data_IF_083107631408
#
_entry.id   IF_083107631408
#
_cell.length_a   1.000
_cell.length_b   1.000
_cell.length_c   1.000
_cell.angle_alpha   90.00
_cell.angle_beta   90.00
_cell.angle_gamma   90.00
#
_symmetry.space_group_name_H-M   'P 1'
#
loop_
_entity.id
_entity.type
_entity.pdbx_description
1 polymer ?
#
# COMPACT_ATOMS: atom_id res chain seq x y z
N UNK A 1 -23.69 2.09 8.43
CA UNK A 1 -23.67 3.62 7.95
C UNK A 1 -23.39 3.73 6.77
N UNK A 2 -24.03 3.30 5.45
CA UNK A 2 -23.70 3.54 4.34
C UNK A 2 -22.75 4.70 3.86
N UNK A 3 -21.58 4.79 3.10
CA UNK A 3 -21.00 6.41 2.62
C UNK A 3 -21.96 6.88 1.78
N UNK A 4 -22.43 8.51 2.57
CA UNK A 4 -23.32 9.56 1.44
C UNK A 4 -21.99 9.46 0.26
N UNK A 5 -22.47 9.50 -1.05
CA UNK A 5 -21.34 9.86 -2.37
C UNK A 5 -21.04 11.51 -1.96
N UNK A 6 -21.98 12.06 -1.48
CA UNK A 6 -21.64 13.32 -1.41
C UNK A 6 -20.91 14.21 -0.44
N UNK A 7 -20.36 13.27 0.75
CA UNK A 7 -19.84 13.77 2.00
C UNK A 7 -18.23 14.50 1.46
N UNK A 8 -17.89 13.80 0.58
CA UNK A 8 -15.72 14.02 -0.05
C UNK A 8 -16.46 15.49 -0.09
N UNK A 9 -17.36 16.08 -1.21
CA UNK A 9 -16.86 17.24 -1.61
C UNK A 9 -17.99 18.28 -0.35
N UNK A 10 -18.59 17.78 0.23
CA UNK A 10 -19.32 18.94 1.10
C UNK A 10 -17.87 18.91 2.27
N UNK A 11 -16.97 18.00 2.56
CA UNK A 11 -15.69 18.36 3.26
C UNK A 11 -14.62 19.66 2.46
N UNK A 12 -14.69 18.95 1.52
CA UNK A 12 -13.62 19.91 0.60
C UNK A 12 -14.62 21.51 1.06
N UNK A 13 -15.87 21.76 0.51
CA UNK A 13 -16.49 22.84 0.89
C UNK A 13 -16.00 23.25 1.93
N UNK A 14 -16.62 22.56 2.94
CA UNK A 14 -15.87 23.65 4.74
C UNK A 14 -14.62 23.80 4.68
N UNK A 15 -13.89 22.97 4.22
CA UNK A 15 -11.77 23.07 4.36
C UNK A 15 -11.83 24.49 3.59
N UNK A 16 -12.40 25.05 2.59
CA UNK A 16 -12.51 25.82 1.94
C UNK A 16 -13.12 27.27 2.56
N UNK A 17 -14.26 26.92 2.90
CA UNK A 17 -15.08 27.72 3.87
C UNK A 17 -14.49 28.16 5.29
N UNK A 18 -13.00 27.62 5.34
CA UNK A 18 -12.31 28.29 7.01
C UNK A 18 -12.69 26.81 8.04
N UNK A 19 -13.43 25.76 7.96
CA UNK A 19 -13.55 25.12 8.95
C UNK A 19 -12.66 24.63 8.97
N UNK A 20 -12.09 24.59 10.35
CA UNK A 20 -11.20 23.85 11.38
C UNK A 20 -10.75 22.22 11.21
N UNK A 21 -9.81 21.87 10.34
CA UNK A 21 -9.62 20.55 10.14
C UNK A 21 -8.75 20.18 11.50
N UNK A 22 -8.54 20.86 12.68
CA UNK A 22 -7.69 19.75 13.33
C UNK A 22 -9.23 20.40 15.01
N UNK A 23 -10.37 20.33 14.49
CA UNK A 23 -10.94 20.88 16.09
C UNK A 23 -11.53 19.68 16.93
N UNK A 24 -11.19 19.48 17.88
CA UNK A 24 -11.60 18.52 18.37
C UNK A 24 -12.95 18.71 19.04
N UNK A 25 -13.42 17.49 19.35
CA UNK A 25 -14.69 17.20 19.93
C UNK A 25 -15.00 17.16 20.76
N UNK A 26 -15.93 16.68 22.14
CA UNK A 26 -15.66 16.54 23.19
C UNK A 26 -15.53 15.44 24.25
N UNK A 27 -14.85 14.48 23.47
CA UNK A 27 -14.14 13.40 23.26
C UNK A 27 -12.48 13.67 22.87
N UNK A 28 -12.39 14.56 22.19
CA UNK A 28 -11.04 15.13 21.84
C UNK A 28 -10.30 14.41 20.38
N UNK A 29 -11.42 14.00 19.88
CA UNK A 29 -11.85 13.17 18.57
C UNK A 29 -11.88 14.37 17.58
N UNK A 30 -10.80 14.26 16.31
CA UNK A 30 -10.80 15.55 14.96
C UNK A 30 -11.01 15.04 13.79
N UNK A 31 -11.80 15.46 13.10
CA UNK A 31 -12.26 15.58 12.03
C UNK A 31 -11.77 14.33 11.07
N UNK A 32 -9.91 13.88 10.83
CA UNK A 32 -9.20 13.07 10.11
C UNK A 32 -9.42 11.77 11.31
N UNK A 33 -9.24 11.45 12.46
CA UNK A 33 -9.54 10.30 13.04
C UNK A 33 -10.94 9.53 12.55
N UNK A 34 -12.19 10.32 12.66
CA UNK A 34 -13.35 9.60 12.14
C UNK A 34 -13.57 9.78 10.53
N UNK A 35 -12.81 10.64 10.18
CA UNK A 35 -12.89 10.27 8.33
C UNK A 35 -11.81 8.75 8.30
N UNK A 36 -10.67 8.48 8.86
CA UNK A 36 -9.90 6.84 8.96
C UNK A 36 -10.85 6.14 9.31
N UNK A 37 -11.55 5.78 9.95
CA UNK A 37 -12.46 4.99 10.99
C UNK A 37 -13.48 4.70 10.20
N UNK A 38 -14.15 5.62 9.46
CA UNK A 38 -15.64 5.36 8.20
C UNK A 38 -14.95 4.82 6.89
N UNK A 39 -13.86 4.70 6.51
CA UNK A 39 -12.82 4.61 5.51
C UNK A 39 -13.07 5.30 4.35
N UNK A 40 -13.33 6.77 4.96
CA UNK A 40 -13.36 8.09 3.75
C UNK A 40 -12.19 8.47 3.42
N UNK A 41 -11.11 8.01 2.36
CA UNK A 41 -10.42 8.01 1.56
C UNK A 41 -10.56 9.47 1.26
N UNK A 42 -11.27 9.47 0.24
CA UNK A 42 -11.29 11.03 0.05
C UNK A 42 -11.17 11.99 0.55
N UNK A 43 -12.30 12.01 2.08
CA UNK A 43 -11.93 12.99 2.94
C UNK A 43 -10.62 13.24 3.95
N UNK A 44 -10.06 12.18 4.36
CA UNK A 44 -8.79 11.82 4.52
C UNK A 44 -7.65 12.50 4.04
N UNK A 45 -7.78 12.52 3.05
CA UNK A 45 -7.16 12.94 1.51
C UNK A 45 -7.18 14.63 1.49
N UNK A 46 -8.53 15.07 1.51
CA UNK A 46 -9.00 16.59 1.99
C UNK A 46 -8.60 17.04 2.41
N UNK A 47 -8.22 16.17 4.09
CA UNK A 47 -8.07 16.80 5.11
C UNK A 47 -6.63 17.01 5.37
N UNK A 48 -5.34 16.06 4.83
CA UNK A 48 -4.24 15.85 5.21
C UNK A 48 -3.59 17.03 3.96
N UNK A 49 -4.72 17.38 3.05
CA UNK A 49 -3.99 18.19 1.83
C UNK A 49 -3.93 19.85 2.66
N UNK A 50 -5.26 20.05 3.39
CA UNK A 50 -5.04 20.99 3.78
C UNK A 50 -4.11 20.86 4.68
N UNK A 51 -3.54 20.84 5.70
CA UNK A 51 -2.57 20.48 6.67
C UNK A 51 -3.04 19.74 7.60
N UNK A 52 -4.34 18.87 8.27
CA UNK A 52 -4.26 18.09 9.59
C UNK A 52 -3.56 17.62 10.10
N UNK A 53 -3.54 17.71 11.34
CA UNK A 53 -2.46 17.08 12.16
C UNK A 53 -2.90 15.48 12.53
N UNK A 54 -2.26 14.82 11.76
CA UNK A 54 -2.24 13.19 11.98
C UNK A 54 -1.67 12.94 13.69
N UNK A 55 -1.13 13.61 14.69
CA UNK A 55 -0.82 13.50 15.87
C UNK A 55 -1.34 13.86 16.98
N UNK A 56 -2.59 14.79 16.76
CA UNK A 56 -3.38 14.83 17.72
C UNK A 56 -3.89 13.53 18.52
N UNK A 57 -4.11 13.60 19.55
CA UNK A 57 -4.59 12.69 20.44
C UNK A 57 -6.12 12.84 20.80
N UNK A 58 -7.08 12.14 21.07
CA UNK A 58 -7.92 11.78 21.49
C UNK A 58 -8.01 11.43 23.29
N UNK A 59 -9.38 11.57 23.85
CA UNK A 59 -9.21 11.04 24.98
C UNK A 59 -8.51 9.67 25.62
N UNK A 60 -8.83 8.64 24.52
CA UNK A 60 -8.16 7.43 24.77
C UNK A 60 -6.64 7.44 24.29
N UNK A 61 -5.93 8.72 24.42
CA UNK A 61 -4.25 8.92 23.96
C UNK A 61 -4.52 8.41 22.40
N UNK A 62 -5.60 8.28 21.59
CA UNK A 62 -4.88 7.39 20.56
C UNK A 62 -4.71 8.77 19.65
N UNK A 63 -4.02 8.56 18.29
CA UNK A 63 -4.17 9.14 17.32
C UNK A 63 -4.90 8.86 15.97
N UNK A 64 -5.26 9.84 15.10
CA UNK A 64 -5.41 9.13 13.46
C UNK A 64 -4.90 8.26 12.86
N UNK A 65 -3.69 7.96 13.02
CA UNK A 65 -2.85 7.10 12.42
C UNK A 65 -2.75 5.91 13.26
N UNK A 66 -3.02 5.87 14.32
CA UNK A 66 -3.35 4.33 15.49
C UNK A 66 -4.89 4.04 15.07
N UNK A 67 -6.08 4.96 15.14
CA UNK A 67 -7.22 4.27 15.50
C UNK A 67 -7.75 3.56 13.70
N UNK A 68 -6.89 3.80 13.30
CA UNK A 68 -7.36 3.13 12.09
C UNK A 68 -6.13 2.81 10.58
N UNK A 69 -5.88 1.57 10.67
CA UNK A 69 -4.80 1.01 9.60
C UNK A 69 -5.08 0.24 8.58
N UNK A 70 -6.24 0.49 7.71
CA UNK A 70 -6.55 0.03 6.60
C UNK A 70 -5.62 0.60 5.38
N UNK A 71 -5.34 -0.11 4.19
CA UNK A 71 -4.24 -0.22 3.62
C UNK A 71 -4.19 1.67 2.52
N UNK A 72 -5.69 1.69 2.49
CA UNK A 72 -5.98 2.62 1.55
C UNK A 72 -5.76 4.14 2.56
N UNK A 73 -6.42 4.13 3.45
CA UNK A 73 -6.50 5.43 4.24
C UNK A 73 -4.62 5.29 4.80
N UNK A 74 -4.01 4.63 5.25
CA UNK A 74 -2.40 4.66 5.79
C UNK A 74 -1.89 4.95 4.36
N UNK A 75 -2.11 4.37 2.90
CA UNK A 75 -1.44 4.65 1.97
C UNK A 75 -1.66 6.48 1.46
N UNK A 76 -2.82 7.05 1.95
CA UNK A 76 -2.92 8.51 1.90
C UNK A 76 -2.77 9.72 3.26
N UNK A 77 -2.56 9.15 4.39
CA UNK A 77 -1.88 9.70 5.21
C UNK A 77 -0.11 9.97 4.75
N UNK A 78 0.21 8.69 4.62
CA UNK A 78 1.97 8.50 4.40
C UNK A 78 2.24 9.24 3.34
N UNK A 79 1.02 9.42 2.57
CA UNK A 79 1.75 10.16 1.37
C UNK A 79 1.84 11.16 1.56
N UNK A 80 1.00 12.06 2.09
CA UNK A 80 1.31 13.31 2.65
C UNK A 80 2.19 13.57 3.85
N UNK A 81 2.28 12.90 4.61
CA UNK A 81 3.48 13.08 5.55
C UNK A 81 4.50 12.77 4.99
N UNK A 82 4.73 11.92 4.20
CA UNK A 82 6.33 12.36 3.11
C UNK A 82 6.24 13.93 2.37
N UNK A 83 5.23 14.04 1.78
CA UNK A 83 4.63 15.55 1.19
C UNK A 83 5.54 16.51 1.95
N UNK A 84 5.57 16.51 3.35
CA UNK A 84 5.20 17.43 4.27
C UNK A 84 7.00 17.00 4.59
N UNK A 85 7.93 16.29 4.40
CA UNK A 85 8.91 16.08 4.74
C UNK A 85 9.82 16.26 3.26
N UNK A 86 9.48 16.88 2.14
CA UNK A 86 9.49 16.92 1.12
C UNK A 86 9.89 15.64 0.16
N UNK A 87 9.86 14.31 1.15
CA UNK A 87 10.36 13.35 0.35
C UNK A 87 9.33 12.32 -0.81
N UNK A 88 10.18 12.10 -1.69
CA UNK A 88 8.72 11.27 -2.76
C UNK A 88 9.26 9.79 -2.93
N UNK A 89 8.43 8.62 -2.98
CA UNK A 89 7.78 7.20 -3.31
C UNK A 89 7.83 6.81 -4.60
N UNK A 90 8.66 5.86 -5.15
CA UNK A 90 7.94 5.87 -6.66
C UNK A 90 6.47 5.28 -6.64
N UNK A 91 5.42 5.30 -7.79
CA UNK A 91 4.34 4.88 -7.58
C UNK A 91 3.45 5.32 -6.49
N UNK A 92 3.71 6.61 -5.83
CA UNK A 92 2.96 7.55 -5.09
C UNK A 92 2.08 8.04 -5.55
N UNK A 93 1.86 8.67 -7.16
CA UNK A 93 0.29 8.66 -7.95
C UNK A 93 -0.26 7.31 -8.31
N UNK A 94 0.24 5.91 -7.97
CA UNK A 94 -0.02 5.07 -8.74
C UNK A 94 0.19 5.07 -10.26
N UNK A 95 -0.74 4.63 -10.98
CA UNK A 95 -0.58 4.41 -12.30
C UNK A 95 -0.62 6.06 -13.04
N UNK A 96 -0.23 6.96 -12.90
CA UNK A 96 -0.49 8.45 -13.80
C UNK A 96 0.55 8.12 -14.55
N UNK A 97 0.52 9.26 -15.29
CA UNK A 97 1.66 9.39 -16.81
C UNK A 97 2.70 10.12 -15.69
N UNK A 98 3.76 10.03 -15.75
CA UNK A 98 5.01 11.15 -15.00
C UNK A 98 4.85 12.25 -15.81
N UNK A 99 4.68 12.55 -16.71
CA UNK A 99 5.05 13.61 -17.76
C UNK A 99 3.45 14.84 -17.55
N UNK A 100 2.38 13.62 -17.90
CA UNK A 100 0.59 14.73 -17.98
C UNK A 100 0.27 14.64 -17.17
N UNK A 101 0.47 14.04 -15.68
CA UNK A 101 -0.26 13.44 -14.96
C UNK A 101 -1.67 12.65 -15.12
N UNK A 102 -2.05 12.46 -15.73
CA UNK A 102 -3.32 11.66 -16.23
C UNK A 102 -3.34 10.50 -15.95
N UNK A 103 -4.18 10.09 -15.79
CA UNK A 103 -4.67 8.40 -14.77
C UNK A 103 -5.79 7.57 -16.06
N UNK A 104 -5.56 6.34 -15.31
CA UNK A 104 -7.27 5.16 -16.01
C UNK A 104 -7.97 5.79 -16.09
N UNK A 105 -8.40 6.84 -14.95
CA UNK A 105 -10.04 7.50 -14.52
C UNK A 105 -10.26 8.50 -15.93
N UNK A 106 -8.70 9.49 -16.37
CA UNK A 106 -9.04 10.20 -17.63
C UNK A 106 -9.37 9.52 -18.73
N UNK A 107 -9.56 7.86 -18.82
CA UNK A 107 -9.53 7.13 -19.76
C UNK A 107 -8.29 6.81 -20.72
N UNK A 108 -7.25 6.80 -19.92
CA UNK A 108 -5.78 7.13 -20.69
C UNK A 108 -5.32 5.40 -20.43
N UNK A 109 -4.78 4.70 -20.76
CA UNK A 109 -3.66 3.41 -20.96
C UNK A 109 -2.53 3.89 -20.84
N UNK A 110 -2.05 3.84 -19.43
CA UNK A 110 -0.47 3.99 -19.05
C UNK A 110 0.44 2.70 -19.79
N UNK A 111 1.49 2.84 -19.86
CA UNK A 111 2.22 1.56 -19.94
C UNK A 111 3.77 2.15 -19.01
N UNK A 112 4.24 0.59 -18.28
CA UNK A 112 5.49 1.25 -17.35
C UNK A 112 6.64 1.17 -18.60
N UNK A 113 7.66 2.41 -17.66
CA UNK A 113 8.82 2.19 -18.44
C UNK A 113 9.73 0.69 -18.44
N UNK A 114 9.94 0.38 -19.59
CA UNK A 114 10.47 -1.10 -19.62
C UNK A 114 12.00 -1.49 -19.19
N UNK A 115 12.71 -0.38 -18.69
CA UNK A 115 14.30 -0.27 -18.14
C UNK A 115 13.60 -0.32 -16.51
N UNK A 116 12.98 0.88 -15.58
CA UNK A 116 12.86 0.54 -14.75
C UNK A 116 11.57 0.43 -13.96
N UNK A 117 10.57 -0.25 -14.79
CA UNK A 117 9.28 -0.63 -14.29
C UNK A 117 8.67 0.59 -12.75
N UNK A 118 9.32 1.33 -12.37
CA UNK A 118 8.93 2.21 -11.61
C UNK A 118 7.66 3.68 -11.92
N UNK A 119 7.56 3.70 -13.21
CA UNK A 119 7.18 4.81 -13.81
C UNK A 119 6.47 4.82 -14.69
N UNK A 120 5.33 5.33 -15.20
CA UNK A 120 4.11 5.17 -16.48
C UNK A 120 4.24 6.39 -16.86
N UNK A 121 3.74 5.79 -18.30
CA UNK A 121 3.44 6.80 -19.29
C UNK A 121 1.94 6.49 -20.09
N UNK A 122 1.47 7.32 -20.54
CA UNK A 122 0.53 7.54 -21.34
C UNK A 122 0.74 7.06 -23.23
N UNK A 123 1.76 7.57 -23.42
CA UNK A 123 2.57 7.68 -24.83
C UNK A 123 4.13 7.47 -24.76
N UNK A 124 4.53 7.06 -25.81
CA UNK A 124 6.18 7.56 -26.49
C UNK A 124 6.60 8.72 -26.28
N UNK A 125 5.57 10.09 -26.48
CA UNK A 125 6.07 11.29 -26.28
C UNK A 125 5.94 11.81 -24.79
N UNK A 126 5.03 11.44 -23.89
CA UNK A 126 5.24 11.55 -22.54
C UNK A 126 6.67 10.68 -21.98
N UNK A 127 6.76 9.78 -22.43
CA UNK A 127 8.48 9.68 -21.91
C UNK A 127 9.27 10.28 -22.73
N UNK A 128 9.22 10.45 -24.07
CA UNK A 128 10.09 11.10 -24.15
C UNK A 128 10.49 12.88 -23.85
N UNK A 129 9.39 13.18 -23.58
CA UNK A 129 9.17 14.64 -22.90
C UNK A 129 9.81 14.69 -21.39
N UNK A 130 9.72 14.01 -20.57
CA UNK A 130 10.19 13.39 -19.42
C UNK A 130 10.93 12.50 -19.04
N UNK A 131 11.84 12.30 -20.64
CA UNK A 131 13.22 11.63 -20.44
C UNK A 131 14.46 11.78 -19.39
N UNK A 132 14.62 13.32 -19.90
CA UNK A 132 15.74 14.10 -19.27
C UNK A 132 15.76 14.00 -17.46
N UNK A 133 14.23 14.46 -16.88
CA UNK A 133 14.38 14.22 -15.40
C UNK A 133 14.40 12.75 -15.19
N UNK A 134 13.89 11.86 -15.69
CA UNK A 134 13.46 10.58 -15.85
C UNK A 134 14.92 10.14 -15.28
N UNK A 135 16.09 9.93 -16.59
CA UNK A 135 16.65 9.05 -16.81
C UNK A 135 18.31 9.01 -16.15
N UNK A 136 18.32 9.90 -14.93
CA UNK A 136 19.29 9.68 -14.05
C UNK A 136 18.55 9.30 -12.84
N UNK A 137 17.24 8.58 -12.51
CA UNK A 137 16.61 8.32 -11.51
C UNK A 137 15.87 6.63 -12.08
N UNK A 138 16.20 6.51 -13.72
CA UNK A 138 15.85 5.37 -14.15
C UNK A 138 16.44 4.09 -14.09
N UNK A 139 16.60 2.89 -12.88
CA UNK A 139 17.45 1.98 -12.33
C UNK A 139 16.86 1.14 -12.68
N UNK A 140 17.46 0.29 -13.88
CA UNK A 140 17.22 -1.01 -14.97
C UNK A 140 17.07 -2.26 -13.76
N UNK A 141 16.63 -3.48 -14.06
CA UNK A 141 16.93 -4.36 -13.03
C UNK A 141 18.58 -5.18 -13.56
N UNK A 142 18.77 -5.20 -12.19
CA UNK A 142 20.07 -5.48 -11.96
C UNK A 142 20.67 -6.39 -11.09
N UNK A 143 21.55 -7.41 -11.12
CA UNK A 143 21.81 -8.00 -9.93
C UNK A 143 22.07 -7.50 -8.23
N UNK A 144 22.93 -6.14 -8.55
CA UNK A 144 23.09 -5.61 -7.03
C UNK A 144 21.60 -4.83 -6.92
N UNK A 145 20.79 -4.72 -7.85
CA UNK A 145 19.66 -3.98 -7.16
C UNK A 145 18.59 -4.88 -6.42
N UNK A 146 18.28 -6.28 -7.04
CA UNK A 146 17.20 -7.02 -7.05
C UNK A 146 18.03 -8.14 -5.96
N UNK A 147 16.89 -9.03 -5.28
CA UNK A 147 17.32 -10.27 -4.82
C UNK A 147 16.10 -11.45 -5.68
N UNK A 148 16.79 -12.22 -5.41
CA UNK A 148 16.22 -14.06 -5.58
C UNK A 148 15.48 -14.70 -4.76
N UNK A 149 13.95 -14.36 -4.78
CA UNK A 149 13.50 -15.33 -3.98
C UNK A 149 12.79 -16.45 -4.32
N UNK A 150 12.63 -17.43 -3.81
CA UNK A 150 11.93 -18.69 -3.94
C UNK A 150 10.27 -18.73 -3.83
N UNK A 151 9.14 -18.55 -4.17
CA UNK A 151 8.02 -18.89 -4.10
C UNK A 151 7.70 -19.71 -3.15
N UNK A 152 7.13 -19.87 -2.47
CA UNK A 152 6.41 -21.23 -1.70
C UNK A 152 4.83 -21.17 -2.19
N UNK A 153 4.12 -21.97 -2.75
CA UNK A 153 2.71 -22.53 -2.40
C UNK A 153 1.78 -23.12 -1.67
N UNK A 154 2.84 -23.87 -0.62
CA UNK A 154 2.10 -25.03 0.57
C UNK A 154 1.47 -23.96 1.42
N UNK A 155 0.66 -23.82 1.65
CA UNK A 155 -0.09 -23.29 2.57
C UNK A 155 -0.14 -23.46 4.62
N UNK A 156 0.31 -24.56 4.39
CA UNK A 156 -0.17 -25.72 5.36
C UNK A 156 -1.16 -25.18 5.99
N UNK A 157 -1.00 -24.71 7.66
CA UNK A 157 -1.99 -24.90 8.39
C UNK A 157 -2.30 -22.91 8.39
N UNK A 158 -1.65 -22.54 8.17
CA UNK A 158 -1.27 -21.13 7.74
C UNK A 158 -2.73 -20.49 6.76
N UNK A 159 -3.77 -20.76 7.00
CA UNK A 159 -5.07 -20.19 6.27
C UNK A 159 -5.18 -18.61 6.55
N UNK A 160 -5.26 -17.57 5.53
CA UNK A 160 -5.50 -16.20 5.70
C UNK A 160 -7.04 -16.02 6.09
N UNK A 161 -7.35 -15.62 6.95
CA UNK A 161 -8.39 -15.04 7.65
C UNK A 161 -8.77 -14.35 6.89
N UNK A 162 -9.73 -13.49 6.20
CA UNK A 162 -9.76 -11.62 5.98
C UNK A 162 -10.21 -10.88 7.17
N UNK A 163 -9.73 -10.33 7.25
CA UNK A 163 -9.79 -9.46 8.31
C UNK A 163 -11.83 -8.66 8.34
N UNK A 164 -11.77 -9.19 7.18
CA UNK A 164 -13.77 -8.97 7.35
C UNK A 164 -14.36 -10.79 7.72
N UNK A 165 -13.64 -11.54 7.93
CA UNK A 165 -14.08 -12.50 8.69
C UNK A 165 -14.36 -12.32 10.42
N UNK A 166 -13.69 -11.97 10.37
CA UNK A 166 -13.62 -10.92 12.11
C UNK A 166 -14.57 -9.66 12.39
N UNK A 167 -15.38 -9.31 10.99
CA UNK A 167 -16.37 -8.11 11.30
C UNK A 167 -17.46 -8.83 12.33
N UNK A 168 -17.75 -10.29 12.26
CA UNK A 168 -18.54 -10.58 13.58
C UNK A 168 -18.19 -10.14 14.39
N UNK A 169 -17.13 -10.68 15.07
CA UNK A 169 -16.50 -10.42 16.01
C UNK A 169 -16.48 -8.75 16.75
N UNK A 170 -15.81 -8.30 15.54
CA UNK A 170 -15.59 -6.89 15.98
C UNK A 170 -16.83 -6.07 16.12
N UNK A 171 -17.73 -6.23 15.53
CA UNK A 171 -18.98 -5.36 15.66
C UNK A 171 -19.84 -5.98 17.10
N UNK A 172 -19.41 -7.28 17.74
CA UNK A 172 -20.05 -7.37 18.98
C UNK A 172 -19.18 -6.53 19.94
N UNK A 173 -18.34 -6.17 19.32
CA UNK A 173 -17.66 -5.28 20.56
C UNK A 173 -18.17 -4.01 20.30
N UNK A 174 -18.66 -3.66 19.56
CA UNK A 174 -19.12 -2.56 19.57
C UNK A 174 -17.84 -1.73 18.46
N UNK A 175 -17.09 -2.30 17.74
CA UNK A 175 -16.04 -1.61 16.80
C UNK A 175 -17.03 -1.33 15.82
N UNK A 176 -17.29 -0.11 14.78
CA UNK A 176 -17.96 0.26 14.06
C UNK A 176 -16.68 0.24 12.62
N UNK A 177 -16.74 -1.17 12.15
CA UNK A 177 -16.73 -1.91 10.89
C UNK A 177 -17.46 -1.44 9.65
N UNK A 178 -17.12 -0.55 8.50
CA UNK A 178 -18.20 -0.06 7.77
C UNK A 178 -18.10 -1.40 6.58
N UNK A 179 -19.51 -1.56 6.12
CA UNK A 179 -19.33 -3.41 5.31
C UNK A 179 -18.15 -3.44 4.43
N UNK A 180 -16.94 -4.16 4.49
CA UNK A 180 -15.89 -4.52 3.94
C UNK A 180 -16.78 -5.24 3.08
N UNK A 181 -16.75 -5.01 1.52
CA UNK A 181 -17.44 -5.89 0.70
C UNK A 181 -17.27 -7.29 0.54
N UNK A 182 -17.99 -8.16 0.53
CA UNK A 182 -17.77 -9.80 0.71
C UNK A 182 -16.60 -9.91 0.50
N UNK A 183 -15.67 -10.46 1.75
CA UNK A 183 -14.45 -10.71 1.22
C UNK A 183 -14.39 -11.85 0.60
N UNK A 184 -14.31 -12.40 -0.41
CA UNK A 184 -14.36 -13.79 -1.24
C UNK A 184 -14.62 -15.02 -0.33
N UNK A 185 -15.70 -15.68 -0.40
CA UNK A 185 -15.98 -16.63 1.02
C UNK A 185 -14.65 -17.91 0.61
N UNK A 186 -13.81 -17.85 0.68
CA UNK A 186 -12.94 -18.71 0.34
C UNK A 186 -11.59 -18.31 1.04
N UNK A 187 -11.01 -19.06 1.66
CA UNK A 187 -10.03 -19.10 2.45
C UNK A 187 -8.86 -19.41 1.03
N UNK A 188 -8.28 -18.26 1.36
CA UNK A 188 -7.70 -17.97 0.15
C UNK A 188 -5.78 -18.48 0.16
N UNK A 189 -5.65 -19.14 -0.77
CA UNK A 189 -4.54 -19.80 -0.59
C UNK A 189 -3.49 -19.91 -1.45
N UNK A 190 -2.19 -19.65 -1.02
CA UNK A 190 -1.01 -18.99 -1.82
C UNK A 190 -1.07 -20.26 -3.35
N UNK A 191 -1.01 -19.65 -4.34
CA UNK A 191 -1.03 -19.64 -5.48
C UNK A 191 -0.07 -19.16 -6.93
N UNK A 192 0.05 -20.03 -7.72
CA UNK A 192 1.20 -19.33 -9.14
C UNK A 192 0.21 -18.07 -10.14
N UNK A 193 0.79 -17.87 -10.73
CA UNK A 193 -0.15 -17.17 -11.81
C UNK A 193 -0.35 -18.55 -12.59
N UNK A 194 -1.34 -18.33 -13.63
CA UNK A 194 -1.09 -19.12 -14.95
C UNK A 194 -0.24 -19.33 -16.30
N UNK A 195 0.44 -17.66 -16.61
CA UNK A 195 1.23 -17.67 -17.13
C UNK A 195 2.26 -16.94 -16.85
N UNK A 196 3.52 -16.98 -17.37
CA UNK A 196 5.02 -16.34 -16.78
C UNK A 196 5.46 -16.17 -18.47
N UNK A 197 6.79 -14.79 -18.40
CA UNK A 197 6.71 -14.26 -17.57
C UNK A 197 6.11 -13.19 -16.92
N UNK A 198 5.83 -12.69 -15.27
CA UNK A 198 4.66 -11.71 -15.29
C UNK A 198 5.62 -10.22 -14.34
N UNK A 199 5.49 -9.22 -14.43
CA UNK A 199 5.42 -8.31 -13.54
C UNK A 199 4.57 -7.79 -13.00
N UNK A 200 4.97 -7.30 -11.64
CA UNK A 200 4.29 -7.31 -10.28
C UNK A 200 4.28 -5.74 -9.88
N UNK A 201 3.51 -5.30 -9.27
CA UNK A 201 3.67 -4.87 -8.06
C UNK A 201 3.34 -5.61 -6.60
N UNK A 202 4.24 -5.44 -5.98
CA UNK A 202 3.69 -6.70 -5.10
C UNK A 202 3.94 -6.31 -3.56
N UNK A 203 3.17 -6.67 -2.72
CA UNK A 203 3.49 -6.49 -1.40
C UNK A 203 3.99 -7.77 -0.80
N UNK A 204 5.01 -7.25 0.27
CA UNK A 204 5.68 -8.31 1.12
C UNK A 204 5.84 -7.72 2.36
N UNK A 205 5.10 -8.73 3.05
CA UNK A 205 4.39 -8.59 4.67
C UNK A 205 5.38 -9.34 5.66
N UNK A 206 5.75 -8.95 6.86
CA UNK A 206 6.51 -9.70 7.65
C UNK A 206 5.93 -10.22 8.37
N UNK A 207 5.97 -11.61 9.12
CA UNK A 207 5.55 -12.28 9.95
C UNK A 207 5.25 -11.16 11.30
N UNK A 208 4.43 -11.30 12.03
CA UNK A 208 4.73 -10.91 13.63
C UNK A 208 5.18 -11.81 14.27
N UNK A 209 6.15 -11.54 14.88
CA UNK A 209 7.49 -12.13 15.54
C UNK A 209 7.10 -12.38 17.04
N UNK A 210 5.95 -12.61 17.65
CA UNK A 210 5.43 -13.48 18.87
C UNK A 210 6.25 -14.34 19.65
N UNK A 211 8.29 -14.24 19.42
CA UNK A 211 8.56 -14.55 20.08
C UNK A 211 8.95 -16.31 19.34
N UNK A 212 8.40 -16.64 18.33
CA UNK A 212 8.90 -17.95 17.13
C UNK A 212 9.73 -17.45 16.13
N UNK A 213 10.85 -18.53 16.02
CA UNK A 213 11.68 -18.00 15.09
C UNK A 213 11.20 -18.23 13.62
N UNK A 214 11.24 -17.14 12.94
CA UNK A 214 11.09 -17.31 11.30
C UNK A 214 9.91 -18.13 10.68
N UNK A 215 8.88 -17.10 10.89
CA UNK A 215 7.58 -18.05 10.03
C UNK A 215 8.03 -17.21 8.98
N UNK A 216 7.43 -17.50 7.88
CA UNK A 216 7.35 -17.07 6.00
C UNK A 216 7.34 -15.49 5.95
N UNK A 217 7.54 -14.76 5.44
CA UNK A 217 6.94 -13.80 4.68
C UNK A 217 6.12 -14.18 3.82
N UNK A 218 4.27 -12.98 3.59
CA UNK A 218 3.87 -13.13 2.69
C UNK A 218 4.23 -12.35 1.95
N UNK A 219 3.94 -12.83 0.11
CA UNK A 219 3.99 -11.63 -0.75
C UNK A 219 2.82 -12.12 -1.70
N UNK A 220 1.90 -11.06 -2.08
CA UNK A 220 1.09 -10.93 -3.34
C UNK A 220 1.37 -10.33 -3.93
N UNK A 221 0.20 -9.86 -5.22
CA UNK A 221 -0.26 -8.77 -6.15
C UNK A 221 -1.35 -7.94 -5.75
N UNK A 222 -1.64 -6.78 -5.91
CA UNK A 222 -2.80 -6.00 -5.93
C UNK A 222 -4.00 -6.82 -6.17
N UNK A 223 -3.86 -7.35 -7.54
CA UNK A 223 -5.09 -8.78 -8.07
C UNK A 223 -5.38 -9.72 -7.41
N UNK A 224 -4.51 -10.49 -6.19
CA UNK A 224 -4.44 -11.27 -5.68
C UNK A 224 -4.31 -12.61 -6.70
N UNK A 225 -4.19 -12.57 -8.05
CA UNK A 225 -3.78 -13.38 -8.91
C UNK A 225 -2.67 -14.25 -9.07
N UNK A 226 -1.37 -13.52 -7.55
CA UNK A 226 -0.23 -14.01 -7.35
C UNK A 226 -0.47 -14.38 -5.85
N UNK A 227 -0.09 -15.01 -4.84
CA UNK A 227 0.64 -15.04 -3.63
C UNK A 227 1.18 -16.24 -3.38
N UNK A 228 2.33 -16.15 -2.60
CA UNK A 228 3.21 -16.75 -2.09
C UNK A 228 3.98 -16.38 -1.16
N UNK A 229 4.46 -18.05 -0.47
CA UNK A 229 4.99 -17.67 0.99
C UNK A 229 6.76 -18.03 0.64
N UNK A 230 7.43 -16.73 1.39
CA UNK A 230 8.55 -16.78 1.08
C UNK A 230 9.17 -17.59 2.60
N UNK A 231 10.19 -18.74 2.39
CA UNK A 231 10.77 -19.20 3.99
C UNK A 231 12.16 -18.89 3.56
N UNK A 232 12.55 -18.33 4.90
CA UNK A 232 13.95 -18.05 5.02
C UNK A 232 14.82 -19.51 4.95
N UNK A 233 14.85 -21.33 5.24
CA UNK A 233 15.45 -21.71 4.31
C UNK A 233 15.54 -22.23 3.12
N UNK A 234 14.64 -21.42 2.24
CA UNK A 234 14.70 -21.91 0.85
C UNK A 234 16.01 -20.76 0.45
N UNK A 235 15.99 -19.58 1.00
CA UNK A 235 17.03 -18.53 0.48
C UNK A 235 17.69 -17.65 1.81
N UNK A 236 18.26 -17.96 3.22
CA UNK A 236 18.68 -17.23 3.93
C UNK A 236 18.82 -15.48 3.67
N UNK A 237 20.14 -15.21 2.77
CA UNK A 237 20.62 -14.26 2.99
C UNK A 237 19.45 -13.42 2.03
N UNK A 238 18.65 -13.98 0.87
CA UNK A 238 18.01 -12.99 0.28
C UNK A 238 16.20 -12.54 0.80
N UNK A 239 16.31 -13.73 2.06
CA UNK A 239 15.35 -13.62 3.23
C UNK A 239 15.61 -12.20 3.98
N UNK A 240 16.74 -12.28 4.81
CA UNK A 240 17.00 -11.44 5.50
C UNK A 240 17.67 -10.40 5.05
N UNK A 241 17.81 -9.84 3.77
CA UNK A 241 17.99 -8.60 3.28
C UNK A 241 16.58 -7.80 2.72
N UNK A 242 15.54 -8.92 2.29
CA UNK A 242 14.43 -8.03 2.48
C UNK A 242 13.75 -7.27 3.79
N UNK A 243 13.71 -8.49 4.58
CA UNK A 243 13.52 -8.49 6.29
C UNK A 243 14.13 -7.29 6.51
N UNK A 244 15.45 -6.87 6.08
CA UNK A 244 16.13 -5.66 6.98
C UNK A 244 14.86 -4.40 6.33
N UNK A 245 15.01 -4.50 4.79
CA UNK A 245 14.57 -3.57 4.09
C UNK A 245 13.06 -3.16 4.55
N UNK A 246 12.35 -4.32 5.03
CA UNK A 246 11.06 -3.83 5.26
C UNK A 246 10.75 -3.73 6.62
N UNK A 247 11.92 -3.81 7.59
CA UNK A 247 11.83 -3.14 8.67
C UNK A 247 12.39 -1.80 9.05
N UNK A 248 13.19 -1.46 8.56
CA UNK A 248 14.30 -0.14 7.89
C UNK A 248 12.98 1.44 7.14
N UNK A 249 12.51 0.76 5.93
CA UNK A 249 11.76 1.38 5.05
C UNK A 249 9.92 1.06 4.69
N UNK A 250 9.61 -0.04 5.80
CA UNK A 250 8.36 -0.22 4.98
C UNK A 250 7.31 0.40 6.47
N UNK A 251 6.42 0.32 6.12
CA UNK A 251 5.26 0.82 6.87
C UNK A 251 5.31 0.16 8.12
N UNK A 252 5.48 0.83 9.25
CA UNK A 252 5.63 0.20 10.94
C UNK A 252 6.97 -0.47 10.84
N UNK A 253 7.46 -0.56 10.01
CA UNK A 253 8.53 -2.16 9.79
C UNK A 253 8.06 -3.05 9.64
N UNK A 254 6.19 -3.34 8.98
CA UNK A 254 5.55 -4.32 8.51
C UNK A 254 5.78 -5.36 7.77
N UNK A 255 5.72 -4.14 6.51
CA UNK A 255 5.04 -4.26 5.01
C UNK A 255 5.84 -3.28 4.16
N UNK A 256 5.91 -3.56 2.77
CA UNK A 256 6.24 -2.77 2.27
C UNK A 256 5.65 -3.35 0.58
N UNK A 257 6.29 -2.44 -0.43
CA UNK A 257 5.86 -2.67 -1.50
C UNK A 257 6.98 -2.74 -2.88
N UNK A 258 6.86 -3.72 -3.67
CA UNK A 258 8.17 -3.61 -4.52
C UNK A 258 7.98 -3.78 -6.07
N UNK A 259 8.64 -3.48 -7.01
CA UNK A 259 8.31 -4.08 -8.40
C UNK A 259 8.93 -5.16 -8.36
N UNK A 260 8.35 -6.11 -9.29
CA UNK A 260 8.97 -7.63 -8.70
C UNK A 260 8.91 -8.33 -10.11
N UNK A 261 9.42 -9.32 -10.50
CA UNK A 261 9.34 -10.25 -12.40
C UNK A 261 9.13 -11.34 -11.20
N UNK A 262 8.32 -12.48 -11.80
CA UNK A 262 8.09 -13.55 -11.53
C UNK A 262 8.59 -13.87 -12.82
N UNK A 263 9.71 -14.75 -13.00
CA UNK A 263 10.55 -15.39 -14.42
C UNK A 263 9.57 -16.89 -14.57
N UNK A 264 9.65 -17.68 -13.44
CA UNK A 264 8.65 -18.72 -13.30
C UNK A 264 8.46 -18.57 -12.36
N UNK A 265 7.72 -20.12 -11.96
CA UNK A 265 6.58 -20.62 -10.65
C UNK A 265 7.84 -20.32 -9.47
N UNK A 266 9.13 -20.64 -9.53
CA UNK A 266 9.89 -20.45 -8.17
C UNK A 266 10.88 -19.51 -8.43
N UNK A 267 10.89 -18.69 -8.96
CA UNK A 267 11.88 -17.48 -9.08
C UNK A 267 11.38 -16.31 -9.29
N UNK A 268 11.01 -15.35 -8.27
CA UNK A 268 10.83 -14.04 -7.92
C UNK A 268 11.72 -13.03 -7.87
N UNK A 269 12.21 -11.97 -9.11
CA UNK A 269 13.31 -10.98 -8.53
C UNK A 269 12.68 -10.09 -8.74
N UNK A 270 12.69 -9.62 -7.19
CA UNK A 270 12.05 -8.51 -6.39
C UNK A 270 13.28 -7.17 -6.16
N UNK A 271 13.08 -5.71 -6.21
CA UNK A 271 13.88 -5.00 -6.94
C UNK A 271 14.09 -3.74 -5.59
N UNK A 272 14.60 -4.85 -4.97
CA UNK A 272 15.48 -4.34 -3.72
C UNK A 272 15.50 -2.71 -3.08
N UNK A 273 16.38 -1.85 -4.16
CA UNK A 273 17.00 -0.66 -4.06
C UNK A 273 15.64 0.23 -4.41
N UNK A 274 14.90 0.27 -4.38
CA UNK A 274 13.53 0.92 -4.26
C UNK A 274 12.53 0.58 -3.37
N UNK A 275 11.94 0.97 -2.52
CA UNK A 275 10.88 0.35 -1.72
C UNK A 275 9.58 1.64 -2.38
N UNK A 276 9.04 1.00 -2.88
CA UNK A 276 7.35 1.96 -3.39
C UNK A 276 6.56 2.60 -2.37
N UNK A 277 5.67 3.76 -2.77
CA UNK A 277 5.15 4.29 -2.13
C UNK A 277 3.91 3.12 -1.41
N UNK A 278 3.47 3.68 -0.48
CA UNK A 278 2.26 2.54 0.07
C UNK A 278 1.34 2.42 -0.40
N UNK A 279 0.92 1.61 -1.35
CA UNK A 279 -0.43 0.97 -2.13
C UNK A 279 -1.52 0.81 -1.36
N UNK A 280 -2.84 1.25 -1.53
CA UNK A 280 -3.84 0.70 -1.19
C UNK A 280 -4.62 -0.38 -1.32
N UNK A 281 -3.62 -1.66 -1.00
CA UNK A 281 -3.94 -3.21 -1.41
C UNK A 281 -2.99 -3.67 -0.53
#
# INVERSE_FOLDING_TARGET
MVPCAKAPALVRTLLIGGANPDHQDVWGVVPLSMAAMAMMVEAVDALMEVGADPTIRDADSMTPRELYTGPAVSAVINKWLRRRTGESAPLEDGRACAACKKTGDDGVITRQCSACHTVYYCSRNCQRGHLKEHKPHCKPFSMDNTVILRPNYDSGNTSHVPLASFNPVLSQLGVYMPELRPSAHRARYAHPPKTFPKDYVIKVQLPVTAGQPTLPMLVYSKSRNFECRIRREDAPAAYDRVAQIVRKKGFQGAKAYFVAQLKSENELIVKVSEVLADQPF
#
